data_IF_756528751714
#
_entry.id   IF_756528751714
#
_cell.length_a   1.000
_cell.length_b   1.000
_cell.length_c   1.000
_cell.angle_alpha   90.00
_cell.angle_beta   90.00
_cell.angle_gamma   90.00
#
_symmetry.space_group_name_H-M   'P 1'
#
loop_
_entity.id
_entity.type
_entity.pdbx_description
1 polymer ?
#
# COMPACT_ATOMS: atom_id res chain seq x y z
N UNK A 1 4.57 28.18 -2.21
CA UNK A 1 3.09 28.15 -2.18
C UNK A 1 2.72 29.13 -1.42
N UNK A 2 1.78 29.56 -2.74
CA UNK A 2 0.27 30.48 -2.10
C UNK A 2 -0.45 30.51 -0.76
N UNK A 3 -0.69 31.58 -0.26
CA UNK A 3 -1.85 31.61 1.13
C UNK A 3 -2.93 30.83 0.50
N UNK A 4 -3.38 31.17 -0.56
CA UNK A 4 -4.54 30.82 -0.76
C UNK A 4 -4.36 29.33 -0.74
N UNK A 5 -3.69 28.39 -1.61
CA UNK A 5 -3.33 26.81 -1.78
C UNK A 5 -3.32 26.08 -0.54
N UNK A 6 -2.45 26.75 0.58
CA UNK A 6 -2.33 26.54 1.63
C UNK A 6 -3.50 26.77 2.56
N UNK A 7 -4.35 27.36 2.32
CA UNK A 7 -5.53 27.92 3.78
C UNK A 7 -6.87 26.47 2.86
N UNK A 8 -6.54 26.37 1.60
CA UNK A 8 -7.39 25.17 0.78
C UNK A 8 -6.77 23.72 1.10
N UNK A 9 -5.45 23.54 1.20
CA UNK A 9 -5.20 22.16 1.12
C UNK A 9 -5.69 22.00 3.02
N UNK A 10 -5.29 22.96 3.91
CA UNK A 10 -5.43 22.51 5.41
C UNK A 10 -7.13 22.55 5.77
N UNK A 11 -7.96 23.17 4.77
CA UNK A 11 -9.33 23.13 4.76
C UNK A 11 -10.28 21.80 4.47
N UNK A 12 -9.29 20.87 3.86
CA UNK A 12 -9.10 19.28 3.83
C UNK A 12 -9.86 18.47 4.86
N UNK A 13 -10.36 17.32 4.12
CA UNK A 13 -10.27 15.96 5.00
C UNK A 13 -8.98 15.03 4.04
N UNK A 14 -8.33 14.56 5.01
CA UNK A 14 -7.22 13.60 4.64
C UNK A 14 -7.26 12.58 4.90
N UNK A 15 -7.52 11.78 4.23
CA UNK A 15 -7.25 9.97 4.77
C UNK A 15 -5.60 10.23 4.15
N UNK A 16 -4.86 9.72 5.38
CA UNK A 16 -3.26 9.83 5.53
C UNK A 16 -2.92 8.17 5.23
N UNK A 17 -1.53 8.15 4.79
CA UNK A 17 -1.28 6.65 4.75
C UNK A 17 0.36 6.91 4.67
N UNK A 18 1.40 6.00 5.50
CA UNK A 18 2.50 6.63 5.58
C UNK A 18 3.59 5.23 5.51
N UNK A 19 4.66 5.19 5.46
CA UNK A 19 5.61 4.09 4.72
C UNK A 19 6.85 4.37 4.65
N UNK A 20 7.83 3.66 4.20
CA UNK A 20 9.29 3.70 4.02
C UNK A 20 9.08 3.65 2.83
N UNK A 21 9.99 5.03 1.93
CA UNK A 21 9.49 5.33 0.38
C UNK A 21 11.06 6.77 0.82
N UNK A 22 11.13 6.31 -0.88
CA UNK A 22 11.60 7.39 -1.83
C UNK A 22 10.92 8.45 -1.78
N UNK A 23 11.22 9.99 -2.20
CA UNK A 23 10.40 10.69 -2.94
C UNK A 23 9.82 9.81 -4.33
N UNK A 24 11.22 9.60 -5.33
CA UNK A 24 11.26 9.18 -6.54
C UNK A 24 10.49 7.89 -6.72
N UNK A 25 10.79 6.78 -5.72
CA UNK A 25 9.72 5.67 -5.80
C UNK A 25 8.37 6.18 -5.75
N UNK A 26 7.74 6.79 -5.10
CA UNK A 26 7.12 7.23 -4.43
C UNK A 26 5.85 8.59 -5.45
N UNK A 27 6.94 9.24 -5.66
CA UNK A 27 5.73 10.10 -7.03
C UNK A 27 5.01 9.54 -7.78
N UNK A 28 5.50 8.44 -8.54
CA UNK A 28 4.62 7.78 -9.57
C UNK A 28 3.02 7.79 -8.94
N UNK A 29 2.71 7.42 -8.08
CA UNK A 29 0.97 7.56 -7.59
C UNK A 29 0.29 9.20 -7.56
N UNK A 30 1.29 10.06 -7.92
CA UNK A 30 0.25 11.22 -7.65
C UNK A 30 0.46 11.85 -9.74
N UNK A 31 1.24 11.07 -10.22
CA UNK A 31 1.56 10.98 -11.69
C UNK A 31 0.57 10.46 -12.30
N UNK A 32 0.18 9.86 -11.82
CA UNK A 32 -0.96 9.06 -12.62
C UNK A 32 -2.81 9.93 -12.40
N UNK A 33 -2.71 10.99 -12.13
CA UNK A 33 -4.13 11.80 -12.02
C UNK A 33 -4.36 12.50 -13.24
N UNK A 34 -3.67 12.75 -13.91
CA UNK A 34 -3.81 13.45 -15.23
C UNK A 34 -3.98 11.99 -16.51
N UNK A 35 -3.99 10.63 -16.11
CA UNK A 35 -3.81 9.68 -17.11
C UNK A 35 -5.04 9.05 -16.73
N UNK A 36 -5.38 8.96 -15.46
CA UNK A 36 -7.11 8.63 -15.26
C UNK A 36 -8.32 9.73 -16.24
N UNK A 37 -7.97 11.41 -16.26
CA UNK A 37 -8.92 11.94 -17.16
C UNK A 37 -8.63 11.83 -18.27
N UNK A 38 -8.00 11.02 -18.97
CA UNK A 38 -8.06 10.75 -20.65
C UNK A 38 -8.39 9.00 -20.77
N UNK A 39 -8.84 8.42 -19.49
CA UNK A 39 -9.41 7.04 -19.32
C UNK A 39 -10.95 7.16 -19.67
N UNK A 40 -11.09 7.08 -20.88
CA UNK A 40 -12.95 7.10 -21.10
C UNK A 40 -13.58 5.62 -20.32
N UNK A 41 -13.10 4.40 -19.92
CA UNK A 41 -13.59 3.30 -18.95
C UNK A 41 -14.13 3.95 -17.62
N UNK A 42 -13.38 5.23 -16.78
CA UNK A 42 -13.82 5.66 -16.18
C UNK A 42 -14.90 6.90 -16.19
N UNK A 43 -16.07 6.94 -15.62
CA UNK A 43 -16.65 8.12 -15.43
C UNK A 43 -16.24 8.99 -14.10
N UNK A 44 -15.32 8.71 -13.54
CA UNK A 44 -14.76 8.96 -12.55
C UNK A 44 -13.54 8.90 -12.29
N UNK A 45 -13.03 9.76 -11.30
CA UNK A 45 -11.11 9.82 -11.26
C UNK A 45 -11.28 10.08 -10.14
N UNK A 46 -9.74 10.30 -9.15
CA UNK A 46 -9.26 10.95 -8.33
C UNK A 46 -8.87 12.67 -8.59
N UNK A 47 -9.33 13.26 -8.00
CA UNK A 47 -8.88 15.10 -8.14
C UNK A 47 -7.55 15.47 -7.65
N UNK A 48 -6.91 15.07 -6.41
CA UNK A 48 -6.28 15.77 -5.51
C UNK A 48 -5.64 14.43 -4.92
N UNK A 49 -4.18 15.20 -4.02
CA UNK A 49 -3.04 14.64 -3.79
C UNK A 49 -2.40 15.24 -3.22
N UNK A 50 -1.39 14.52 -2.00
CA UNK A 50 -0.08 15.17 -0.81
C UNK A 50 0.60 14.29 -0.94
N UNK A 51 1.74 14.47 -1.36
CA UNK A 51 3.23 13.63 -0.92
C UNK A 51 4.20 14.52 -0.28
N UNK A 52 4.22 13.80 1.44
CA UNK A 52 5.04 14.49 2.18
C UNK A 52 6.31 13.79 2.48
N UNK A 53 7.52 13.58 1.74
CA UNK A 53 8.51 12.94 2.21
C UNK A 53 9.52 13.81 2.76
N UNK A 54 10.02 13.05 3.97
CA UNK A 54 10.68 13.05 4.89
C UNK A 54 12.22 12.16 5.03
N UNK A 55 12.81 12.34 4.83
CA UNK A 55 13.83 10.80 6.07
C UNK A 55 13.76 9.88 5.30
N UNK A 56 13.06 9.53 4.48
CA UNK A 56 13.01 8.31 3.91
C UNK A 56 11.50 7.44 4.03
N UNK A 57 10.60 8.25 4.92
CA UNK A 57 8.94 8.65 4.98
C UNK A 57 8.22 9.22 4.40
N UNK A 58 7.29 8.45 3.80
CA UNK A 58 6.16 9.26 2.79
C UNK A 58 5.13 9.34 3.51
N UNK A 59 4.01 10.43 3.74
CA UNK A 59 3.18 10.61 3.87
C UNK A 59 2.18 10.88 2.52
N UNK A 60 1.48 9.98 2.61
CA UNK A 60 0.48 10.24 1.59
C UNK A 60 -1.28 10.86 1.91
N UNK A 61 -1.87 11.27 1.41
CA UNK A 61 -2.90 12.63 1.38
C UNK A 61 -3.80 12.27 0.42
N UNK A 62 -4.71 11.21 0.65
CA UNK A 62 -6.15 11.19 -0.18
C UNK A 62 -7.56 12.10 0.21
N UNK A 63 -7.34 12.83 -0.45
CA UNK A 63 -8.92 13.77 -0.27
C UNK A 63 -10.26 12.98 0.38
N UNK A 64 -11.06 13.09 1.05
CA UNK A 64 -12.02 11.69 1.80
C UNK A 64 -13.31 11.89 1.02
N UNK A 65 -13.89 13.46 0.59
CA UNK A 65 -14.52 13.54 -0.02
C UNK A 65 -14.41 13.26 -1.84
N UNK A 66 -13.57 13.20 -1.83
CA UNK A 66 -13.37 12.26 -3.47
C UNK A 66 -13.17 11.01 -3.50
N UNK A 67 -12.49 9.99 -2.71
CA UNK A 67 -12.59 8.71 -2.33
C UNK A 67 -13.68 8.15 -2.22
N UNK A 68 -14.12 8.89 -1.77
CA UNK A 68 -16.49 8.52 -1.27
C UNK A 68 -16.88 9.16 -2.65
N UNK A 69 -16.53 9.77 -3.53
CA UNK A 69 -17.36 9.82 -4.73
C UNK A 69 -16.68 8.61 -5.85
N UNK A 70 -15.38 8.01 -5.71
CA UNK A 70 -15.08 7.31 -6.62
C UNK A 70 -15.75 5.84 -5.93
N UNK A 71 -15.38 5.78 -4.73
CA UNK A 71 -16.22 4.37 -4.16
C UNK A 71 -17.93 4.46 -4.69
N UNK A 72 -18.44 5.49 -4.39
CA UNK A 72 -19.91 5.41 -4.83
C UNK A 72 -20.19 4.56 -6.15
N UNK A 73 -19.50 5.77 -6.84
CA UNK A 73 -19.37 4.92 -8.33
C UNK A 73 -19.29 3.45 -8.79
N UNK A 74 -17.91 3.69 -8.11
CA UNK A 74 -17.19 1.58 -8.12
C UNK A 74 -18.61 0.99 -7.70
N UNK A 75 -19.18 1.12 -6.34
CA UNK A 75 -20.24 0.07 -6.00
C UNK A 75 -21.35 0.44 -6.72
N UNK A 76 -22.20 1.20 -7.26
CA UNK A 76 -22.73 1.25 -8.27
C UNK A 76 -22.43 0.88 -9.41
N UNK A 77 -21.53 0.84 -10.27
CA UNK A 77 -21.03 0.00 -11.18
C UNK A 77 -20.80 -1.66 -10.64
N UNK A 78 -20.52 -2.08 -9.65
CA UNK A 78 -20.63 -3.18 -9.53
C UNK A 78 -22.07 -3.63 -9.05
N UNK A 79 -23.11 -3.04 -8.65
CA UNK A 79 -23.73 -3.77 -8.32
C UNK A 79 -25.02 -3.43 -9.29
N UNK A 80 -24.89 -2.71 -10.47
CA UNK A 80 -25.33 -3.29 -11.59
C UNK A 80 -25.15 -3.97 -12.52
N UNK A 81 -23.73 -4.01 -12.65
CA UNK A 81 -22.74 -4.85 -13.49
C UNK A 81 -22.29 -6.18 -12.50
N UNK A 82 -22.83 -7.74 -12.78
CA UNK A 82 -21.90 -8.25 -12.03
C UNK A 82 -20.74 -8.69 -12.18
N UNK A 83 -20.42 -8.39 -13.72
CA UNK A 83 -19.11 -8.55 -14.01
C UNK A 83 -17.98 -7.23 -14.55
N UNK A 84 -18.14 -5.78 -13.67
CA UNK A 84 -17.43 -4.79 -13.57
C UNK A 84 -16.14 -4.87 -13.39
N UNK A 85 -16.19 -5.56 -12.21
CA UNK A 85 -15.08 -5.71 -11.42
C UNK A 85 -13.82 -6.88 -12.53
N UNK A 86 -14.41 -7.70 -13.01
CA UNK A 86 -13.75 -8.39 -14.38
C UNK A 86 -13.42 -7.12 -15.35
N UNK A 87 -14.49 -7.08 -15.70
CA UNK A 87 -14.23 -6.02 -16.65
C UNK A 87 -12.70 -4.88 -16.20
N UNK A 88 -12.38 -4.35 -15.70
CA UNK A 88 -11.60 -3.46 -14.81
C UNK A 88 -10.43 -3.57 -14.47
N UNK A 89 -10.07 -5.91 -13.82
CA UNK A 89 -9.23 -6.31 -13.90
C UNK A 89 -8.51 -6.85 -15.38
N UNK A 90 -9.35 -7.36 -16.31
CA UNK A 90 -9.32 -7.29 -17.53
C UNK A 90 -8.81 -6.27 -18.59
N UNK A 91 -8.79 -4.89 -17.88
CA UNK A 91 -8.41 -3.76 -18.80
C UNK A 91 -7.05 -3.34 -18.51
N UNK A 92 -6.73 -3.88 -16.54
CA UNK A 92 -5.65 -3.46 -16.22
C UNK A 92 -4.54 -4.92 -16.50
N UNK A 93 -4.99 -6.06 -16.86
CA UNK A 93 -4.15 -7.16 -17.28
C UNK A 93 -3.75 -7.18 -19.03
N UNK A 94 -4.62 -5.88 -19.58
CA UNK A 94 -4.28 -5.82 -21.31
C UNK A 94 -2.97 -5.14 -20.92
N UNK A 95 -3.26 -3.41 -20.15
CA UNK A 95 -2.18 -2.66 -19.87
C UNK A 95 -0.96 -3.54 -19.54
N UNK A 96 -0.79 -4.02 -18.44
CA UNK A 96 0.23 -5.17 -17.85
C UNK A 96 1.00 -5.58 -18.75
N UNK A 97 0.26 -5.85 -19.78
CA UNK A 97 0.84 -6.93 -20.77
C UNK A 97 1.78 -5.95 -21.40
N UNK A 98 1.13 -5.09 -22.32
CA UNK A 98 2.36 -3.92 -23.00
C UNK A 98 3.47 -3.81 -22.17
N UNK A 99 3.43 -3.10 -20.45
CA UNK A 99 4.44 -2.80 -19.74
C UNK A 99 5.10 -3.86 -20.01
N UNK A 100 4.82 -4.83 -19.61
CA UNK A 100 5.60 -6.30 -19.14
C UNK A 100 6.97 -6.75 -20.54
N UNK A 101 6.48 -6.30 -21.82
CA UNK A 101 6.98 -6.66 -22.71
C UNK A 101 7.91 -5.44 -22.66
N UNK A 102 7.35 -3.94 -22.57
CA UNK A 102 8.54 -3.02 -22.52
C UNK A 102 9.49 -3.28 -21.46
N UNK A 103 8.96 -3.61 -20.71
CA UNK A 103 10.50 -4.00 -19.40
C UNK A 103 11.21 -5.06 -20.00
N UNK A 104 10.90 -6.13 -20.57
CA UNK A 104 12.03 -7.27 -20.88
C UNK A 104 12.33 -6.57 -21.81
N UNK A 105 12.62 -5.56 -22.69
CA UNK A 105 13.32 -5.09 -23.76
C UNK A 105 14.40 -4.30 -22.85
N UNK A 106 13.74 -3.39 -21.90
CA UNK A 106 14.13 -2.47 -20.91
C UNK A 106 15.56 -3.24 -20.05
N UNK A 107 15.34 -4.54 -19.60
CA UNK A 107 16.16 -4.99 -19.15
C UNK A 107 17.52 -5.83 -19.94
N UNK A 108 16.88 -5.82 -21.45
CA UNK A 108 18.72 -6.40 -21.85
C UNK A 108 19.01 -5.02 -22.43
N UNK A 109 18.96 -3.89 -21.71
CA UNK A 109 19.90 -3.29 -22.35
C UNK A 109 21.11 -2.77 -21.16
N UNK A 110 21.83 -2.41 -22.40
CA UNK A 110 23.05 -2.14 -21.29
C UNK A 110 23.38 -0.53 -21.36
N UNK A 111 23.03 -0.25 -20.02
CA UNK A 111 22.36 1.50 -19.54
C UNK A 111 23.77 2.37 -19.57
N UNK A 112 25.08 1.11 -19.50
CA UNK A 112 25.89 2.33 -19.33
C UNK A 112 26.88 2.45 -20.55
N UNK A 113 26.39 1.70 -21.61
CA UNK A 113 26.37 2.18 -23.23
C UNK A 113 25.70 3.17 -23.91
N UNK A 114 24.54 3.27 -23.31
CA UNK A 114 23.44 4.06 -24.17
C UNK A 114 24.21 5.30 -24.06
N UNK A 115 23.24 6.42 -24.95
CA UNK A 115 24.21 7.91 -24.89
C UNK A 115 22.77 8.59 -24.01
N UNK A 116 23.25 9.96 -23.32
CA UNK A 116 22.32 10.64 -22.32
C UNK A 116 20.57 10.67 -22.92
N UNK A 117 20.61 11.00 -24.15
CA UNK A 117 19.10 10.62 -25.11
C UNK A 117 18.66 9.89 -25.20
N UNK A 118 18.96 8.73 -25.13
CA UNK A 118 18.49 7.18 -25.61
C UNK A 118 18.46 6.75 -24.00
N UNK A 119 19.04 7.17 -23.03
CA UNK A 119 18.85 6.35 -21.39
C UNK A 119 17.26 7.31 -21.03
N UNK A 120 17.51 8.64 -21.62
CA UNK A 120 16.40 9.53 -20.56
C UNK A 120 15.01 9.16 -21.76
N UNK A 121 15.17 8.42 -22.54
CA UNK A 121 13.88 8.01 -23.74
C UNK A 121 13.31 6.99 -23.12
N UNK A 122 14.23 6.15 -22.94
CA UNK A 122 13.96 4.96 -22.09
C UNK A 122 13.74 4.78 -21.00
N UNK A 123 14.15 5.65 -20.58
CA UNK A 123 13.45 6.03 -18.62
C UNK A 123 11.98 6.73 -18.74
N UNK A 124 11.66 7.63 -19.72
CA UNK A 124 10.54 8.06 -19.94
C UNK A 124 9.62 6.88 -20.81
N UNK A 125 9.93 6.35 -21.49
CA UNK A 125 8.93 5.30 -21.90
C UNK A 125 8.31 4.37 -21.25
N UNK A 126 9.35 3.97 -20.37
CA UNK A 126 8.98 2.73 -19.05
C UNK A 126 8.17 3.35 -18.11
N UNK A 127 8.59 4.79 -17.56
CA UNK A 127 7.51 5.43 -16.55
C UNK A 127 6.37 5.52 -17.31
N UNK A 128 6.36 5.90 -18.50
CA UNK A 128 4.98 6.60 -18.95
C UNK A 128 3.76 5.44 -19.01
N UNK A 129 4.48 4.03 -19.34
CA UNK A 129 4.13 2.61 -19.93
C UNK A 129 3.58 2.43 -18.41
N UNK A 130 4.68 2.10 -17.18
CA UNK A 130 4.02 2.16 -15.95
C UNK A 130 2.63 2.99 -15.17
N UNK A 131 3.38 4.19 -15.51
CA UNK A 131 1.70 5.09 -14.97
C UNK A 131 0.36 4.87 -15.83
N UNK A 132 0.42 4.69 -17.21
CA UNK A 132 -0.82 4.08 -17.59
C UNK A 132 -1.00 2.80 -16.92
N UNK A 133 -0.26 1.97 -16.66
CA UNK A 133 -0.79 0.43 -15.97
C UNK A 133 -1.44 0.50 -14.49
N UNK A 134 -1.05 1.44 -14.12
CA UNK A 134 -0.97 1.76 -12.22
C UNK A 134 -2.39 2.55 -12.30
N UNK A 135 -2.79 3.21 -13.31
CA UNK A 135 -3.89 4.30 -13.42
C UNK A 135 -5.26 3.55 -12.95
N UNK A 136 -5.39 2.30 -13.53
CA UNK A 136 -6.46 1.46 -13.79
C UNK A 136 -6.59 0.73 -12.39
N UNK A 137 -5.57 0.35 -11.60
CA UNK A 137 -5.78 -0.10 -10.49
C UNK A 137 -5.67 1.03 -9.15
N UNK A 138 -5.51 1.90 -9.21
CA UNK A 138 -5.64 2.94 -8.28
C UNK A 138 -6.95 3.17 -7.49
N UNK A 139 -7.57 3.09 -8.81
CA UNK A 139 -9.16 3.51 -8.72
C UNK A 139 -9.90 2.79 -7.64
N UNK A 140 -9.12 1.57 -7.38
CA UNK A 140 -10.05 0.25 -6.39
C UNK A 140 -9.37 1.04 -4.96
N UNK A 141 -8.75 1.97 -4.94
CA UNK A 141 -8.31 2.32 -3.30
C UNK A 141 -9.67 3.29 -2.83
N UNK A 142 -10.78 4.08 -3.56
CA UNK A 142 -11.79 4.20 -3.20
C UNK A 142 -12.78 3.64 -2.44
N UNK A 143 -12.63 2.07 -3.13
CA UNK A 143 -13.45 0.75 -2.46
C UNK A 143 -12.55 0.90 -1.48
N UNK A 144 -11.57 0.62 -1.78
CA UNK A 144 -10.73 -0.56 -0.57
C UNK A 144 -10.35 0.39 0.43
N UNK A 145 -9.97 1.20 0.87
CA UNK A 145 -9.46 2.73 2.07
C UNK A 145 -11.32 2.80 2.63
N UNK A 146 -10.91 2.71 4.44
CA UNK A 146 -12.09 2.45 5.02
C UNK A 146 -13.25 1.67 4.55
N UNK A 147 -13.06 0.67 3.54
CA UNK A 147 -13.61 -0.28 3.45
C UNK A 147 -14.23 -1.09 4.58
N UNK A 148 -13.80 -1.14 5.58
CA UNK A 148 -14.72 -2.08 7.30
C UNK A 148 -15.40 -0.75 7.52
N UNK A 149 -15.32 0.24 7.16
CA UNK A 149 -16.25 1.52 7.73
C UNK A 149 -17.63 1.55 6.92
N UNK A 150 -17.76 1.24 5.57
CA UNK A 150 -18.75 1.58 4.81
C UNK A 150 -18.91 0.04 4.43
N UNK A 151 -18.66 -0.98 3.99
CA UNK A 151 -19.50 -2.37 3.59
C UNK A 151 -19.53 -3.04 4.99
N UNK A 152 -18.50 -2.79 5.89
CA UNK A 152 -19.05 -3.45 7.23
C UNK A 152 -19.95 -2.88 7.55
N UNK A 153 -20.15 -1.39 7.63
CA UNK A 153 -21.60 -0.99 7.98
C UNK A 153 -22.89 -1.29 7.58
N UNK A 154 -22.87 -1.32 6.11
CA UNK A 154 -24.44 -1.89 5.09
C UNK A 154 -24.38 -3.04 5.44
N UNK A 155 -23.19 -4.33 5.31
CA UNK A 155 -23.25 -5.17 6.12
C UNK A 155 -23.56 -5.78 7.58
N UNK A 156 -23.75 -4.85 8.47
CA UNK A 156 -24.30 -4.92 10.10
C UNK A 156 -25.37 -4.67 9.98
N UNK A 157 -25.80 -3.51 9.21
CA UNK A 157 -27.20 -3.72 8.81
C UNK A 157 -28.21 -4.29 7.95
N UNK A 158 -27.91 -5.20 7.21
CA UNK A 158 -28.26 -6.27 6.63
C UNK A 158 -28.55 -7.14 7.39
N UNK A 159 -27.61 -7.63 8.71
CA UNK A 159 -27.38 -8.95 9.21
C UNK A 159 -28.57 -8.63 10.06
N UNK A 160 -28.68 -7.14 10.57
CA UNK A 160 -29.83 -6.70 11.60
C UNK A 160 -31.37 -6.99 11.14
N UNK A 161 -31.42 -6.70 10.20
CA UNK A 161 -32.64 -7.01 9.39
C UNK A 161 -33.07 -8.57 9.27
N UNK A 162 -31.94 -9.46 9.56
CA UNK A 162 -31.86 -10.71 10.04
C UNK A 162 -32.03 -11.79 10.92
N UNK A 163 -31.89 -10.64 12.15
CA UNK A 163 -31.71 -11.07 13.81
C UNK A 163 -30.37 -11.60 13.89
N UNK A 164 -29.44 -11.01 13.04
CA UNK A 164 -28.16 -11.71 13.45
C UNK A 164 -26.63 -10.73 13.17
N UNK A 165 -27.49 -9.68 13.94
CA UNK A 165 -26.30 -7.92 14.32
C UNK A 165 -24.87 -8.97 15.17
N UNK A 166 -25.17 -9.62 15.78
CA UNK A 166 -23.79 -10.15 16.94
C UNK A 166 -22.71 -11.27 16.20
N UNK A 167 -23.46 -11.43 14.89
CA UNK A 167 -22.51 -12.41 14.07
C UNK A 167 -21.30 -11.06 13.04
N UNK A 168 -22.38 -10.07 12.95
CA UNK A 168 -21.63 -9.47 11.84
C UNK A 168 -20.15 -9.05 11.41
N UNK A 169 -19.43 -9.01 12.39
CA UNK A 169 -18.19 -8.65 12.63
C UNK A 169 -17.34 -10.66 12.35
N UNK A 170 -17.76 -11.48 12.68
CA UNK A 170 -17.61 -12.79 12.55
C UNK A 170 -17.57 -13.14 10.94
N UNK A 171 -18.88 -12.91 9.84
CA UNK A 171 -19.09 -13.33 8.79
C UNK A 171 -18.49 -11.85 7.87
N UNK A 172 -18.18 -10.93 8.57
CA UNK A 172 -17.83 -10.26 7.58
C UNK A 172 -15.85 -10.32 7.35
N UNK A 173 -15.23 -10.80 8.64
CA UNK A 173 -14.09 -11.02 8.84
C UNK A 173 -14.11 -12.39 7.21
N UNK A 174 -14.61 -13.53 7.79
CA UNK A 174 -14.44 -14.88 6.19
C UNK A 174 -15.11 -13.90 5.06
N UNK A 175 -16.06 -13.53 4.71
CA UNK A 175 -16.54 -12.72 3.63
C UNK A 175 -15.05 -12.37 2.95
N UNK A 176 -14.25 -11.75 3.54
CA UNK A 176 -13.17 -10.39 3.15
C UNK A 176 -12.12 -11.18 3.29
N UNK A 177 -11.82 -12.24 3.45
CA UNK A 177 -10.56 -13.47 3.40
C UNK A 177 -10.29 -13.48 2.05
N UNK A 178 -9.42 -13.53 1.67
CA UNK A 178 -8.74 -13.65 0.23
C UNK A 178 -8.80 -15.18 -0.10
N UNK A 179 -9.57 -14.99 -1.62
CA UNK A 179 -9.42 -16.44 -2.04
C UNK A 179 -8.39 -17.10 -2.59
N UNK A 180 -7.30 -16.06 -3.00
CA UNK A 180 -6.07 -16.37 -3.85
C UNK A 180 -4.86 -16.35 -2.92
N UNK A 181 -3.68 -16.69 -3.40
CA UNK A 181 -2.61 -16.39 -2.85
C UNK A 181 -2.22 -15.17 -3.32
N UNK A 182 -1.09 -14.50 -2.26
CA UNK A 182 -0.45 -13.46 -2.11
C UNK A 182 1.00 -13.71 -3.02
N UNK A 183 1.88 -12.76 -3.62
CA UNK A 183 2.95 -12.81 -4.13
C UNK A 183 3.82 -13.81 -3.10
N UNK A 184 4.36 -13.22 -2.02
CA UNK A 184 4.57 -14.63 -1.31
C UNK A 184 4.01 -15.74 -0.75
N UNK A 185 2.66 -15.85 -0.09
CA UNK A 185 2.26 -17.14 -0.41
C UNK A 185 2.58 -17.89 -2.07
N UNK A 186 2.78 -17.28 -2.92
CA UNK A 186 2.88 -17.98 -4.16
C UNK A 186 4.73 -18.34 -4.17
N UNK A 187 5.32 -17.78 -3.65
CA UNK A 187 6.73 -18.30 -3.50
C UNK A 187 6.79 -19.12 -2.41
N UNK A 188 5.92 -19.49 -1.62
CA UNK A 188 6.12 -20.11 -0.39
C UNK A 188 5.35 -21.64 -0.87
N UNK A 189 4.33 -21.26 -2.01
CA UNK A 189 3.42 -22.25 -1.94
C UNK A 189 4.69 -23.43 -3.40
N UNK A 190 5.49 -22.76 -3.64
CA UNK A 190 6.69 -22.98 -5.33
C UNK A 190 7.51 -23.77 -4.44
N UNK A 191 8.03 -22.91 -3.33
CA UNK A 191 8.67 -23.92 -2.24
C UNK A 191 8.65 -25.43 -1.98
N UNK A 192 7.40 -25.56 -1.40
CA UNK A 192 6.84 -26.42 -0.70
C UNK A 192 6.65 -27.48 -2.16
N UNK A 193 6.34 -26.89 -3.23
CA UNK A 193 5.95 -27.68 -4.42
C UNK A 193 7.36 -28.62 -5.33
N UNK A 194 8.49 -27.87 -4.18
CA UNK A 194 9.99 -28.58 -4.75
C UNK A 194 10.74 -27.72 -5.70
N UNK A 195 10.21 -26.70 -5.98
CA UNK A 195 11.02 -25.75 -6.61
C UNK A 195 12.36 -25.56 -6.34
N UNK A 196 13.35 -25.41 -7.00
CA UNK A 196 14.91 -25.54 -5.90
C UNK A 196 14.86 -24.10 -5.71
N UNK A 197 16.08 -23.71 -5.45
CA UNK A 197 16.34 -22.67 -4.75
C UNK A 197 16.79 -21.71 -5.49
N UNK A 198 17.00 -22.06 -7.02
CA UNK A 198 17.88 -21.23 -8.19
C UNK A 198 17.04 -20.92 -8.51
N UNK A 199 15.62 -21.64 -8.67
CA UNK A 199 14.54 -20.99 -9.58
C UNK A 199 13.56 -20.38 -8.72
N UNK A 200 13.40 -20.30 -7.63
CA UNK A 200 12.97 -19.60 -6.83
C UNK A 200 13.81 -18.06 -6.40
N UNK A 201 14.90 -18.07 -6.56
CA UNK A 201 15.60 -16.74 -6.72
C UNK A 201 15.36 -16.28 -8.07
N UNK A 202 15.39 -16.65 -8.99
CA UNK A 202 15.03 -16.29 -10.49
C UNK A 202 13.94 -15.62 -10.25
N UNK A 203 12.45 -16.19 -9.71
CA UNK A 203 11.76 -15.49 -9.97
C UNK A 203 11.01 -14.94 -8.65
N UNK A 204 11.57 -15.04 -7.50
CA UNK A 204 10.69 -14.43 -6.37
C UNK A 204 11.92 -13.69 -5.45
N UNK A 205 13.05 -13.39 -6.44
CA UNK A 205 14.01 -12.11 -5.76
C UNK A 205 13.51 -10.76 -5.04
N UNK A 206 12.74 -10.47 -5.32
CA UNK A 206 11.96 -8.80 -5.55
C UNK A 206 10.66 -9.28 -4.37
N UNK A 207 10.47 -10.17 -3.45
CA UNK A 207 9.12 -10.44 -2.52
C UNK A 207 9.61 -9.57 -1.37
N UNK A 208 10.96 -8.92 -0.59
CA UNK A 208 11.43 -8.14 0.35
C UNK A 208 11.42 -7.22 -0.26
N UNK A 209 11.49 -6.59 -1.49
CA UNK A 209 11.39 -5.13 -2.05
C UNK A 209 10.61 -4.32 -1.09
N UNK A 210 10.82 -3.41 -0.67
CA UNK A 210 10.25 -1.85 -0.59
C UNK A 210 10.75 -0.81 -1.41
N UNK A 211 9.49 0.35 -1.46
CA UNK A 211 10.06 1.74 -1.64
C UNK A 211 11.55 2.59 -1.35
N UNK A 212 12.08 1.71 -0.75
CA UNK A 212 13.45 2.48 -0.31
C UNK A 212 14.27 1.42 -0.39
N UNK A 213 14.26 -0.26 -0.20
CA UNK A 213 15.08 -1.19 -0.19
C UNK A 213 15.11 -2.02 -1.08
N UNK A 214 15.57 -2.06 -2.18
CA UNK A 214 15.90 -2.78 -3.65
C UNK A 214 17.00 -3.97 -3.34
N UNK A 215 16.75 -4.88 -2.80
CA UNK A 215 17.95 -5.63 -2.12
C UNK A 215 17.72 -7.01 -2.58
N UNK A 216 18.03 -7.82 -3.92
CA UNK A 216 17.72 -9.24 -4.11
C UNK A 216 17.74 -10.02 -3.87
N UNK A 217 16.83 -11.32 -3.16
CA UNK A 217 16.89 -11.92 -2.46
C UNK A 217 18.05 -13.29 -3.29
N UNK A 218 19.00 -14.01 -2.78
CA UNK A 218 19.48 -15.10 -3.01
C UNK A 218 19.75 -16.21 -2.93
N UNK A 219 20.24 -17.62 -4.05
CA UNK A 219 19.65 -18.67 -3.92
C UNK A 219 20.17 -19.05 -2.28
N UNK A 220 21.27 -18.48 -1.96
CA UNK A 220 21.33 -19.12 -0.13
C UNK A 220 20.31 -18.38 0.89
N UNK A 221 19.34 -17.41 0.47
CA UNK A 221 18.37 -16.94 1.07
C UNK A 221 17.19 -18.20 0.54
N UNK A 222 16.68 -18.51 -0.05
CA UNK A 222 15.85 -19.46 -0.55
C UNK A 222 16.33 -20.75 -0.13
N UNK A 223 18.07 -21.07 0.33
CA UNK A 223 18.11 -22.28 1.05
C UNK A 223 17.52 -22.25 2.66
N UNK A 224 17.65 -21.30 3.27
CA UNK A 224 17.76 -21.14 4.69
C UNK A 224 15.79 -21.01 4.88
N UNK A 225 15.55 -20.11 3.93
CA UNK A 225 13.89 -19.80 3.88
C UNK A 225 13.46 -21.12 4.44
N UNK A 226 12.06 -20.90 5.56
CA UNK A 226 11.08 -21.60 6.04
C UNK A 226 9.85 -21.32 5.78
N UNK A 227 9.20 -21.11 4.80
CA UNK A 227 7.57 -20.03 4.39
C UNK A 227 6.31 -20.57 6.02
N UNK A 228 5.74 -20.13 6.04
CA UNK A 228 4.72 -20.15 6.81
C UNK A 228 3.88 -21.13 6.54
N UNK A 229 2.69 -21.75 6.96
CA UNK A 229 1.72 -22.94 6.56
C UNK A 229 0.60 -21.41 5.29
N UNK A 230 0.69 -22.14 4.22
CA UNK A 230 -0.44 -21.54 3.56
C UNK A 230 -1.47 -21.91 3.50
N UNK A 231 -2.73 -20.58 3.81
CA UNK A 231 -4.19 -20.95 3.52
C UNK A 231 -5.11 -22.62 2.89
N UNK A 232 -5.53 -23.22 2.89
CA UNK A 232 -6.18 -23.85 2.17
C UNK A 232 -7.07 -23.11 1.48
N UNK A 233 -6.99 -22.16 0.11
CA UNK A 233 -7.61 -21.51 -0.74
C UNK A 233 -8.76 -21.72 -0.87
N UNK A 234 -9.14 -23.63 -1.32
CA UNK A 234 -10.21 -23.54 -1.47
C UNK A 234 -11.36 -24.16 -0.43
N UNK A 235 -10.84 -24.21 0.89
CA UNK A 235 -11.41 -24.70 2.03
C UNK A 235 -12.42 -22.97 2.31
N UNK A 236 -11.40 -21.94 1.70
CA UNK A 236 -12.11 -20.44 2.27
C UNK A 236 -13.14 -20.24 1.42
N UNK A 237 -12.70 -20.32 -0.18
CA UNK A 237 -13.88 -20.53 -1.15
C UNK A 237 -15.61 -21.14 -0.96
N UNK A 238 -15.21 -21.82 -0.35
CA UNK A 238 -16.20 -23.15 0.12
C UNK A 238 -17.11 -22.26 1.16
N UNK A 239 -16.06 -22.04 2.28
CA UNK A 239 -16.81 -21.94 3.15
C UNK A 239 -17.71 -20.24 2.84
N UNK A 240 -17.04 -19.52 2.55
CA UNK A 240 -17.72 -18.59 2.13
C UNK A 240 -19.11 -18.47 1.21
N UNK A 241 -18.89 -19.92 -0.26
CA UNK A 241 -20.23 -19.61 -0.75
C UNK A 241 -21.11 -20.08 0.29
N UNK A 242 -20.89 -21.20 1.47
CA UNK A 242 -22.28 -21.74 1.95
C UNK A 242 -22.32 -20.62 3.19
N UNK A 243 -21.49 -19.80 3.69
CA UNK A 243 -22.09 -18.87 4.59
C UNK A 243 -22.71 -17.65 3.73
N UNK A 244 -22.27 -16.88 2.58
CA UNK A 244 -23.35 -16.99 1.33
C UNK A 244 -24.49 -17.18 1.01
N UNK A 245 -24.89 -18.53 1.55
CA UNK A 245 -26.14 -18.96 0.92
C UNK A 245 -26.96 -19.59 2.40
N UNK A 246 -26.39 -19.30 3.80
CA UNK A 246 -26.74 -19.78 4.83
C UNK A 246 -27.65 -18.46 5.52
N UNK A 247 -26.60 -17.17 4.87
CA UNK A 247 -27.36 -15.83 5.81
C UNK A 247 -28.53 -15.45 4.31
N UNK A 248 -28.52 -15.69 3.31
CA UNK A 248 -29.14 -15.30 2.15
C UNK A 248 -29.04 -14.25 1.44
N UNK A 249 -27.69 -13.95 1.34
CA UNK A 249 -27.17 -12.94 1.00
C UNK A 249 -27.63 -12.38 -0.38
N UNK A 250 -28.07 -11.15 -0.01
CA UNK A 250 -28.75 -10.10 -1.86
C UNK A 250 -27.52 -10.28 -2.50
N UNK A 251 -28.28 -10.57 -3.80
CA UNK A 251 -27.56 -10.57 -5.17
C UNK A 251 -26.49 -8.85 -4.83
N UNK A 252 -26.74 -7.95 -4.56
CA UNK A 252 -26.38 -6.42 -4.63
C UNK A 252 -24.84 -7.22 -3.47
N UNK A 253 -24.81 -7.06 -2.56
CA UNK A 253 -24.00 -7.38 -1.48
C UNK A 253 -22.90 -9.09 -1.73
N UNK A 254 -23.28 -9.70 -2.59
CA UNK A 254 -22.78 -10.94 -2.98
C UNK A 254 -21.50 -10.30 -4.11
N UNK A 255 -22.22 -9.25 -5.22
CA UNK A 255 -21.58 -8.89 -6.51
C UNK A 255 -20.39 -7.72 -5.76
N UNK A 256 -20.93 -7.09 -4.12
CA UNK A 256 -19.33 -6.61 -3.67
C UNK A 256 -18.49 -7.11 -3.01
N UNK A 257 -19.11 -8.41 -2.25
CA UNK A 257 -17.62 -9.14 -1.41
C UNK A 257 -16.90 -9.89 -2.14
N UNK A 258 -17.56 -10.35 -3.85
CA UNK A 258 -16.56 -10.67 -4.81
C UNK A 258 -15.89 -9.91 -5.72
N UNK A 259 -15.94 -8.88 -5.49
CA UNK A 259 -15.49 -7.46 -5.81
C UNK A 259 -14.19 -7.35 -5.24
N UNK A 260 -14.76 -7.30 -3.78
CA UNK A 260 -13.79 -7.16 -2.41
C UNK A 260 -12.50 -8.23 -3.11
N UNK A 261 -12.67 -9.71 -3.00
CA UNK A 261 -11.67 -10.29 -2.95
C UNK A 261 -10.89 -10.12 -3.86
N UNK A 262 -11.54 -10.25 -5.56
CA UNK A 262 -10.71 -9.56 -6.68
C UNK A 262 -9.96 -8.07 -6.61
N UNK A 263 -10.13 -6.97 -5.77
CA UNK A 263 -9.62 -6.35 -5.38
C UNK A 263 -8.62 -5.95 -4.65
N UNK A 264 -8.53 -7.26 -3.82
CA UNK A 264 -7.97 -7.83 -2.79
C UNK A 264 -6.52 -8.48 -3.43
N UNK A 265 -6.87 -9.28 -4.50
CA UNK A 265 -5.70 -10.01 -5.30
C UNK A 265 -4.79 -8.75 -6.51
N UNK A 266 -6.11 -7.97 -6.90
CA UNK A 266 -5.43 -6.61 -7.64
C UNK A 266 -4.44 -5.71 -7.25
N UNK A 267 -4.82 -5.41 -5.82
CA UNK A 267 -4.29 -4.66 -4.68
C UNK A 267 -2.35 -5.42 -4.98
N UNK A 268 -2.43 -6.79 -4.60
CA UNK A 268 -1.20 -6.88 -4.22
C UNK A 268 -0.79 -7.55 -5.59
N UNK A 269 -1.18 -7.73 -7.17
CA UNK A 269 -0.61 -7.75 -8.43
C UNK A 269 -0.07 -6.34 -8.32
N UNK A 270 -0.93 -5.41 -8.20
CA UNK A 270 -0.59 -3.95 -8.39
C UNK A 270 0.73 -3.81 -8.03
N UNK A 271 0.94 -4.42 -6.34
CA UNK A 271 2.19 -3.76 -5.43
C UNK A 271 3.31 -4.57 -5.82
N UNK A 272 3.39 -5.78 -6.39
CA UNK A 272 4.53 -6.46 -7.00
C UNK A 272 4.77 -5.74 -8.25
N UNK A 273 4.18 -5.40 -9.54
CA UNK A 273 4.43 -4.59 -10.51
C UNK A 273 4.83 -3.07 -10.03
N UNK A 274 4.78 -2.90 -9.05
CA UNK A 274 5.41 -1.53 -8.22
C UNK A 274 6.87 -1.54 -7.96
N UNK A 275 6.74 -2.85 -7.33
CA UNK A 275 8.37 -2.48 -6.65
C UNK A 275 9.04 -3.30 -7.98
N UNK A 276 8.59 -4.04 -8.80
CA UNK A 276 9.30 -4.43 -9.92
C UNK A 276 9.95 -3.24 -10.97
N UNK A 277 8.95 -2.41 -11.07
CA UNK A 277 8.51 -0.87 -12.00
C UNK A 277 10.06 -0.33 -10.89
N UNK A 278 9.79 -0.07 -9.44
CA UNK A 278 11.01 0.86 -8.91
C UNK A 278 12.08 0.07 -8.65
N UNK A 279 12.41 -0.74 -8.88
CA UNK A 279 13.84 -1.66 -8.95
C UNK A 279 14.73 -0.84 -10.43
N UNK A 280 13.51 -1.27 -11.41
CA UNK A 280 14.34 -1.01 -12.61
C UNK A 280 14.46 0.60 -12.94
N UNK A 281 13.06 1.72 -12.45
CA UNK A 281 13.49 3.23 -12.50
C UNK A 281 15.04 3.49 -11.62
N UNK A 282 15.54 2.75 -10.30
CA UNK A 282 16.47 3.05 -9.56
C UNK A 282 17.79 2.97 -10.65
N UNK A 283 17.69 1.72 -11.53
CA UNK A 283 19.06 1.29 -12.24
C UNK A 283 19.03 2.59 -13.19
N UNK A 284 17.87 3.03 -14.23
CA UNK A 284 18.09 4.53 -14.65
C UNK A 284 18.25 5.44 -14.18
N UNK A 285 17.90 5.98 -12.57
CA UNK A 285 18.46 6.94 -12.03
C UNK A 285 19.76 6.75 -11.16
N UNK A 286 20.38 5.58 -11.32
CA UNK A 286 21.58 5.37 -10.06
C UNK A 286 22.76 5.70 -11.83
N UNK A 287 22.53 4.75 -12.86
CA UNK A 287 23.28 5.35 -14.11
C UNK A 287 23.16 6.91 -14.15
N UNK A 288 22.69 7.76 -14.31
CA UNK A 288 21.91 9.00 -14.38
C UNK A 288 23.06 9.34 -13.53
N UNK A 289 23.07 8.80 -12.28
CA UNK A 289 24.04 9.55 -11.07
C UNK A 289 25.27 9.63 -11.16
N UNK A 290 25.89 7.97 -11.58
CA UNK A 290 27.40 7.48 -11.83
C UNK A 290 27.93 8.12 -12.78
N UNK A 291 27.26 8.69 -14.18
CA UNK A 291 27.88 9.49 -15.37
C UNK A 291 28.28 10.98 -15.13
N UNK A 292 27.13 11.52 -13.82
CA UNK A 292 27.13 13.01 -13.49
C UNK A 292 28.07 13.35 -12.18
N UNK A 293 28.76 12.39 -11.11
CA UNK A 293 29.46 12.14 -10.36
C UNK A 293 28.83 12.66 -9.05
N UNK A 294 27.03 12.20 -8.93
CA UNK A 294 26.16 12.28 -8.17
C UNK A 294 25.42 11.39 -7.26
N UNK A 295 25.67 11.47 -5.95
CA UNK A 295 26.18 10.74 -4.61
C UNK A 295 24.27 9.85 -4.55
N UNK A 296 24.28 8.34 -4.39
CA UNK A 296 23.14 8.12 -4.05
C UNK A 296 22.38 8.08 -3.24
N UNK A 297 22.85 8.82 -1.90
CA UNK A 297 21.78 9.35 -1.16
C UNK A 297 21.01 10.67 -1.66
N UNK A 298 21.43 11.37 -2.45
CA UNK A 298 21.20 12.52 -3.06
C UNK A 298 20.16 12.41 -4.19
N UNK A 299 20.20 11.10 -5.20
CA UNK A 299 19.49 11.05 -6.06
C UNK A 299 18.13 10.53 -5.58
N UNK A 300 18.49 10.10 -4.51
CA UNK A 300 17.01 9.39 -3.98
C UNK A 300 15.43 10.26 -3.54
N UNK A 301 16.47 11.59 -3.78
CA UNK A 301 15.26 13.05 -3.31
C UNK A 301 15.06 13.57 -4.37
N UNK A 302 15.18 13.18 -6.01
CA UNK A 302 15.02 13.62 -7.16
C UNK A 302 13.27 12.93 -7.53
N UNK A 303 12.72 13.78 -8.25
CA UNK A 303 11.43 12.98 -8.95
C UNK A 303 11.80 12.50 -10.17
N UNK A 304 10.92 11.92 -10.48
CA UNK A 304 11.17 11.11 -11.96
C UNK A 304 11.03 12.08 -13.04
N UNK A 305 10.36 13.16 -13.28
CA UNK A 305 10.37 13.91 -14.31
C UNK A 305 11.51 15.19 -14.80
N UNK A 306 12.12 14.77 -13.09
CA UNK A 306 13.43 15.37 -13.32
C UNK A 306 14.95 14.71 -13.59
N UNK A 307 14.52 13.49 -13.87
CA UNK A 307 15.44 13.14 -14.88
C UNK A 307 16.51 13.60 -15.87
N UNK A 308 15.51 14.36 -16.86
CA UNK A 308 16.71 15.11 -17.92
C UNK A 308 17.65 16.39 -17.19
N UNK A 309 17.00 17.27 -16.22
CA UNK A 309 17.53 17.79 -15.24
C UNK A 309 19.13 17.45 -14.13
N UNK A 310 18.60 15.73 -14.12
CA UNK A 310 19.52 15.73 -13.41
C UNK A 310 21.04 15.18 -14.33
N UNK A 311 20.67 14.62 -15.66
CA UNK A 311 21.31 14.27 -16.89
C UNK A 311 22.32 15.58 -17.21
N UNK A 312 21.58 16.67 -17.32
CA UNK A 312 21.98 18.23 -17.60
C UNK A 312 23.07 18.74 -15.93
N UNK A 313 22.91 17.83 -15.34
CA UNK A 313 23.75 18.16 -13.88
C UNK A 313 24.11 19.62 -13.84
N UNK A 314 23.02 20.25 -13.61
CA UNK A 314 23.19 21.85 -13.53
C UNK A 314 23.22 22.38 -11.90
N UNK A 315 24.20 23.34 -11.27
CA UNK A 315 24.59 23.53 -10.43
C UNK A 315 23.51 23.81 -9.23
N UNK A 316 22.80 24.57 -10.39
CA UNK A 316 21.53 25.02 -9.29
C UNK A 316 20.61 23.90 -9.25
N UNK A 317 20.16 23.20 -10.10
CA UNK A 317 19.33 21.64 -9.54
C UNK A 317 20.08 20.88 -8.18
N UNK A 318 21.19 20.95 -8.45
CA UNK A 318 21.78 20.15 -7.21
C UNK A 318 21.89 21.06 -6.15
N UNK A 319 21.98 21.80 -6.03
CA UNK A 319 21.79 23.05 -5.05
C UNK A 319 20.42 22.99 -3.99
N UNK A 320 19.45 22.91 -5.67
CA UNK A 320 17.69 22.47 -4.74
C UNK A 320 17.50 21.24 -4.50
N UNK A 321 18.10 20.26 -5.09
CA UNK A 321 18.14 18.61 -4.75
C UNK A 321 18.59 18.28 -3.34
N UNK A 322 20.11 19.21 -2.84
CA UNK A 322 20.60 19.30 -1.34
C UNK A 322 19.21 19.77 -0.42
N UNK A 323 18.61 21.23 -1.06
CA UNK A 323 17.73 21.61 0.05
C UNK A 323 16.67 20.41 0.42
N UNK A 324 16.91 19.23 -0.42
CA UNK A 324 15.07 18.14 -0.39
C UNK A 324 15.97 17.17 1.04
N UNK A 325 17.05 18.15 1.78
CA UNK A 325 16.73 17.30 3.04
C UNK A 325 15.44 17.52 3.78
N UNK A 326 15.14 18.60 3.88
CA UNK A 326 14.02 19.24 4.43
C UNK A 326 12.93 18.50 4.08
N UNK A 327 11.16 18.31 4.60
CA UNK A 327 9.97 17.64 4.02
C UNK A 327 9.73 17.91 2.51
N UNK A 328 9.81 17.20 1.49
CA UNK A 328 9.20 17.49 0.12
C UNK A 328 7.99 17.49 0.50
N UNK A 329 7.35 18.50 -0.04
CA UNK A 329 5.81 18.16 -0.52
C UNK A 329 5.62 18.36 -2.11
N UNK A 330 5.07 17.75 -2.21
CA UNK A 330 4.04 17.43 -3.77
C UNK A 330 2.90 17.61 -3.57
N UNK A 331 1.99 18.46 -4.36
CA UNK A 331 0.89 18.31 -4.45
C UNK A 331 0.29 18.59 -5.69
N UNK A 332 -0.62 17.29 -6.37
CA UNK A 332 -1.30 17.51 -7.69
C UNK A 332 -2.76 17.81 -7.63
N UNK A 333 -3.23 18.93 -8.55
CA UNK A 333 -4.26 19.09 -8.39
C UNK A 333 -5.39 18.59 -9.79
N UNK A 334 -6.66 18.65 -9.83
CA UNK A 334 -7.04 17.95 -10.63
C UNK A 334 -7.16 18.53 -12.10
N UNK A 335 -6.62 19.33 -12.48
CA UNK A 335 -5.87 19.77 -13.59
C UNK A 335 -4.53 18.91 -14.07
N UNK A 336 -4.12 18.67 -12.88
CA UNK A 336 -2.51 17.30 -13.12
C UNK A 336 -1.31 18.66 -12.72
N UNK A 337 -2.14 19.89 -12.38
CA UNK A 337 -0.68 20.85 -11.96
C UNK A 337 -0.09 20.16 -11.09
N UNK A 338 1.50 20.02 -11.23
CA UNK A 338 2.09 19.69 -9.67
C UNK A 338 2.98 20.50 -9.09
N UNK A 339 2.60 21.33 -7.60
CA UNK A 339 3.48 22.18 -7.45
C UNK A 339 4.31 21.21 -6.37
N UNK A 340 5.70 21.69 -6.32
CA UNK A 340 6.72 20.80 -5.44
C UNK A 340 7.37 21.82 -4.11
N UNK A 341 7.62 21.93 -3.29
CA UNK A 341 8.06 22.22 -1.95
C UNK A 341 8.90 21.60 -1.16
N UNK A 342 10.06 22.38 -1.38
CA UNK A 342 10.87 21.82 -0.48
C UNK A 342 11.19 22.95 1.11
N UNK A 343 11.38 22.36 1.70
CA UNK A 343 11.48 23.27 3.70
C UNK A 343 10.85 22.75 4.31
N UNK A 344 10.27 23.78 5.62
CA UNK A 344 9.62 23.63 6.40
C UNK A 344 8.09 24.08 6.30
N UNK A 345 7.47 24.09 5.03
CA UNK A 345 6.21 24.10 4.42
C UNK A 345 5.58 22.72 4.71
N UNK A 346 6.69 21.73 4.28
CA UNK A 346 5.42 20.41 4.23
C UNK A 346 5.41 19.82 5.80
N UNK A 347 6.65 20.36 6.52
CA UNK A 347 6.29 20.26 7.91
C UNK A 347 5.43 21.01 8.47
N UNK A 348 4.83 21.70 8.41
CA UNK A 348 3.89 23.08 8.89
C UNK A 348 2.38 22.09 8.16
N UNK A 349 2.46 22.02 6.72
CA UNK A 349 1.19 20.78 6.40
C UNK A 349 1.13 19.61 7.16
N UNK A 350 2.03 18.65 7.39
CA UNK A 350 1.94 17.66 8.23
C UNK A 350 1.61 18.00 9.39
N UNK A 351 2.38 19.06 10.22
CA UNK A 351 1.67 18.68 11.90
C UNK A 351 0.28 19.39 11.48
N UNK A 352 -0.16 20.29 10.85
CA UNK A 352 -1.57 21.05 11.16
C UNK A 352 -2.84 19.75 10.26
N UNK A 353 -2.35 18.96 9.27
CA UNK A 353 -3.05 18.39 8.85
C UNK A 353 -3.48 16.67 9.56
N UNK A 354 -2.12 16.47 10.23
CA UNK A 354 -2.04 16.03 11.26
C UNK A 354 -1.78 16.02 12.56
N UNK A 355 -2.83 16.28 12.94
CA UNK A 355 -2.71 16.24 14.47
C UNK A 355 -3.16 15.23 15.37
N UNK A 356 -2.28 15.31 16.39
CA UNK A 356 -2.27 13.76 17.30
C UNK A 356 -3.29 14.83 18.79
N UNK A 357 -4.33 14.34 18.61
CA UNK A 357 -5.13 14.58 19.74
C UNK A 357 -4.88 13.26 20.88
N UNK A 358 -4.41 13.89 22.10
CA UNK A 358 -4.23 12.71 23.04
C UNK A 358 -5.03 12.15 23.50
N UNK A 359 -5.50 10.20 23.39
CA UNK A 359 -6.91 9.66 23.84
C UNK A 359 -6.13 8.66 24.11
N UNK A 360 -6.78 8.27 25.17
CA UNK A 360 -6.29 7.03 26.38
C UNK A 360 -6.78 5.41 25.13
N UNK A 361 -7.19 5.73 24.75
CA UNK A 361 -8.15 5.22 23.74
C UNK A 361 -8.51 5.69 22.45
N UNK A 362 -8.07 3.84 21.41
CA UNK A 362 -8.08 4.32 20.23
C UNK A 362 -9.63 3.09 19.49
N UNK A 363 -9.82 3.30 18.38
CA UNK A 363 -11.19 2.35 17.58
C UNK A 363 -10.09 1.79 16.45
N UNK A 364 -10.22 1.12 16.01
CA UNK A 364 -10.06 0.50 14.82
C UNK A 364 -10.86 -0.67 14.43
N UNK A 365 -10.86 -1.42 13.46
CA UNK A 365 -11.38 -2.58 12.10
C UNK A 365 -10.39 -3.74 13.31
N UNK A 366 -11.38 -4.55 13.46
CA UNK A 366 -10.69 -5.82 13.92
C UNK A 366 -10.34 -6.63 12.98
N UNK A 367 -9.70 -7.89 12.75
CA UNK A 367 -9.49 -8.63 11.69
C UNK A 367 -9.25 -9.97 12.14
N UNK A 368 -8.71 -10.20 13.41
CA UNK A 368 -8.96 -11.72 14.40
C UNK A 368 -9.17 -11.03 15.87
N UNK A 369 -10.30 -11.77 16.48
CA UNK A 369 -10.90 -11.59 17.38
C UNK A 369 -9.88 -11.81 18.69
N UNK A 370 -10.40 -11.28 19.98
CA UNK A 370 -10.00 -12.03 21.04
C UNK A 370 -9.53 -10.37 21.68
N UNK A 371 -8.84 -10.65 23.13
CA UNK A 371 -9.05 -9.86 23.78
C UNK A 371 -7.46 -10.25 24.97
N UNK A 372 -6.38 -9.39 24.41
CA UNK A 372 -5.44 -9.61 25.25
C UNK A 372 -4.47 -8.60 25.84
N UNK A 373 -3.45 -8.36 26.67
CA UNK A 373 -2.64 -7.49 27.20
C UNK A 373 -0.94 -7.91 27.04
N UNK A 374 -0.61 -6.93 27.24
CA UNK A 374 0.63 -6.73 26.84
C UNK A 374 1.53 -5.55 26.61
N UNK A 375 3.15 -5.52 27.14
CA UNK A 375 3.49 -4.37 26.55
C UNK A 375 3.74 -3.64 24.75
N UNK A 376 3.42 -2.52 24.42
CA UNK A 376 4.09 -1.88 23.29
C UNK A 376 5.06 -2.14 23.01
N UNK A 377 5.61 -2.58 21.84
CA UNK A 377 6.84 -2.34 20.90
C UNK A 377 6.02 -2.09 19.65
N UNK A 378 6.89 -0.69 19.10
CA UNK A 378 7.01 -0.19 18.51
C UNK A 378 7.88 -0.79 16.98
N UNK A 379 7.09 -1.02 15.68
CA UNK A 379 8.15 -1.58 14.96
C UNK A 379 7.90 -0.63 13.70
N UNK A 380 9.00 0.30 13.66
CA UNK A 380 9.40 1.51 12.22
C UNK A 380 9.64 0.64 11.29
N UNK A 381 10.86 -0.13 11.54
CA UNK A 381 12.19 -0.71 10.65
C UNK A 381 12.12 -1.83 10.87
N UNK A 382 13.18 -3.03 10.57
CA UNK A 382 13.95 -4.13 10.65
C UNK A 382 14.56 -4.08 11.75
N UNK A 383 15.35 -2.61 12.30
CA UNK A 383 16.11 -2.56 13.15
C UNK A 383 15.31 -2.95 14.04
N UNK A 384 13.99 -2.04 14.50
CA UNK A 384 13.45 -2.33 15.72
C UNK A 384 13.26 -3.66 16.13
N UNK A 385 13.00 -4.84 15.33
CA UNK A 385 12.95 -6.16 15.53
C UNK A 385 13.82 -7.05 16.21
N UNK A 386 15.45 -6.83 16.33
CA UNK A 386 16.12 -6.81 17.57
C UNK A 386 15.61 -6.72 18.63
N UNK A 387 14.63 -6.05 19.10
CA UNK A 387 14.33 -5.14 20.53
C UNK A 387 12.43 -5.63 21.00
N UNK A 388 12.34 -6.68 19.76
CA UNK A 388 11.18 -7.03 19.85
C UNK A 388 11.15 -8.38 20.76
N UNK A 389 9.79 -8.50 22.26
CA UNK A 389 10.17 -9.84 22.80
C UNK A 389 9.13 -10.12 22.64
N UNK A 390 8.66 -11.86 23.10
CA UNK A 390 7.30 -12.50 23.24
C UNK A 390 6.54 -11.99 23.93
N UNK A 391 5.33 -12.15 23.48
CA UNK A 391 3.62 -11.52 23.92
C UNK A 391 3.98 -10.11 24.27
N UNK A 392 5.14 -9.62 23.41
CA UNK A 392 4.35 -7.78 23.20
C UNK A 392 3.53 -7.71 21.88
N UNK A 393 2.95 -6.69 22.00
CA UNK A 393 2.11 -5.88 21.27
C UNK A 393 2.80 -5.02 20.44
N UNK A 394 2.42 -6.00 19.07
CA UNK A 394 3.17 -5.13 17.67
C UNK A 394 2.22 -3.73 17.62
N UNK A 395 2.99 -2.78 17.43
CA UNK A 395 2.63 -1.60 16.94
C UNK A 395 3.20 -0.99 15.67
N UNK A 396 2.67 -0.95 14.59
CA UNK A 396 3.26 -0.19 13.81
C UNK A 396 2.00 0.47 12.51
N UNK A 397 3.06 1.53 11.84
CA UNK A 397 1.96 2.00 11.02
C UNK A 397 1.48 1.48 9.94
N UNK A 398 2.22 0.02 9.59
CA UNK A 398 1.85 -1.06 8.65
C UNK A 398 2.62 -2.04 8.82
N UNK A 399 2.06 -3.65 8.38
CA UNK A 399 2.79 -4.97 8.96
C UNK A 399 3.44 -4.99 7.54
N UNK A 400 4.74 -5.89 7.03
CA UNK A 400 5.22 -6.24 6.32
C UNK A 400 6.48 -7.99 6.24
N UNK A 401 5.99 -7.99 5.31
CA UNK A 401 6.62 -9.90 5.27
C UNK A 401 8.31 -9.75 6.04
N UNK A 402 8.47 -8.86 5.77
CA UNK A 402 10.01 -8.57 6.90
C UNK A 402 9.79 -8.84 8.24
N UNK A 403 8.43 -8.52 8.85
CA UNK A 403 8.16 -8.61 9.84
C UNK A 403 7.68 -10.33 10.39
N UNK A 404 7.47 -10.69 9.61
CA UNK A 404 6.89 -12.52 10.10
C UNK A 404 7.51 -12.74 11.23
N UNK A 405 8.66 -12.97 11.31
CA UNK A 405 9.53 -13.62 12.68
C UNK A 405 9.02 -12.79 13.87
N UNK A 406 8.83 -11.42 14.16
CA UNK A 406 8.08 -10.86 15.07
C UNK A 406 6.47 -11.13 15.28
N UNK A 407 6.01 -11.45 13.95
CA UNK A 407 4.19 -11.39 14.39
C UNK A 407 4.51 -12.76 14.72
N UNK A 408 4.69 -13.55 14.73
CA UNK A 408 5.22 -14.78 15.55
C UNK A 408 4.97 -14.77 17.08
N UNK A 409 6.08 -13.86 17.27
CA UNK A 409 6.05 -13.15 19.05
C UNK A 409 5.34 -13.19 19.37
N UNK A 410 4.21 -11.86 18.93
CA UNK A 410 3.67 -11.07 19.25
C UNK A 410 2.37 -11.67 19.71
N UNK A 411 1.67 -11.00 20.57
CA UNK A 411 0.33 -11.26 21.76
C UNK A 411 -0.59 -10.35 20.98
N UNK A 412 -0.54 -9.46 20.28
CA UNK A 412 -1.66 -9.23 19.35
C UNK A 412 -1.04 -7.89 18.09
N UNK A 413 -2.02 -7.67 17.49
CA UNK A 413 -1.56 -6.99 16.24
C UNK A 413 -1.87 -5.59 16.23
N UNK A 414 -1.35 -4.03 16.20
CA UNK A 414 -2.00 -2.83 16.24
C UNK A 414 -1.22 -2.21 15.10
N UNK A 415 -2.21 -1.66 13.96
CA UNK A 415 -1.75 -0.70 13.16
C UNK A 415 -2.33 0.17 13.03
N UNK A 416 -1.33 1.38 12.51
CA UNK A 416 -1.99 3.12 12.18
C UNK A 416 -2.94 2.70 11.04
N UNK A 417 -2.55 2.21 9.96
CA UNK A 417 -3.14 1.57 8.70
C UNK A 417 -3.59 0.46 8.24
N UNK A 418 -4.67 0.43 7.01
CA UNK A 418 -4.84 -0.87 6.73
C UNK A 418 -6.14 -1.69 6.98
N UNK A 419 -6.85 -1.66 5.66
CA UNK A 419 -8.11 -2.20 5.79
C UNK A 419 -8.17 -3.97 5.65
N UNK A 420 -9.51 -4.14 6.05
CA UNK A 420 -9.40 -5.88 5.84
C UNK A 420 -8.41 -6.67 4.77
N UNK A 421 -8.59 -6.17 3.45
CA UNK A 421 -7.20 -6.80 2.89
C UNK A 421 -6.43 -6.74 3.06
N UNK A 422 -5.52 -5.99 4.32
CA UNK A 422 -3.95 -5.76 3.88
C UNK A 422 -3.38 -6.85 4.97
N UNK A 423 -2.43 -6.43 4.57
CA UNK A 423 -1.24 -7.61 5.25
C UNK A 423 -1.20 -8.03 6.87
N UNK A 424 -1.52 -7.15 7.32
CA UNK A 424 -1.65 -7.28 8.72
C UNK A 424 -3.32 -8.20 9.07
N UNK A 425 -4.13 -7.80 8.12
CA UNK A 425 -5.20 -8.32 8.01
C UNK A 425 -5.39 -10.30 7.56
N UNK A 426 -4.91 -10.04 7.19
CA UNK A 426 -4.14 -11.63 6.28
C UNK A 426 -3.20 -12.56 6.87
N UNK A 427 -2.39 -11.82 8.13
CA UNK A 427 -1.45 -12.35 8.53
C UNK A 427 -1.73 -12.78 10.28
N UNK A 428 -2.56 -12.14 10.50
CA UNK A 428 -2.87 -12.02 12.12
C UNK A 428 -4.53 -13.14 12.00
N UNK A 429 -4.96 -13.30 10.77
CA UNK A 429 -5.96 -14.67 10.83
C UNK A 429 -5.00 -15.88 10.77
N UNK A 430 -4.36 -16.12 9.57
CA UNK A 430 -3.18 -17.08 9.99
C UNK A 430 -2.63 -17.59 11.36
N UNK A 431 -2.16 -16.37 11.84
CA UNK A 431 -1.61 -16.66 13.31
C UNK A 431 -2.27 -17.18 14.21
N UNK A 432 -3.54 -16.33 14.22
CA UNK A 432 -4.72 -16.62 14.94
C UNK A 432 -4.48 -15.74 16.47
N UNK A 433 -3.64 -14.37 15.73
CA UNK A 433 -3.65 -13.15 17.02
C UNK A 433 -4.41 -12.10 17.01
N UNK A 434 -5.16 -12.17 17.71
CA UNK A 434 -6.38 -10.77 18.29
C UNK A 434 -5.40 -9.26 17.37
N UNK A 435 -6.44 -9.01 16.38
CA UNK A 435 -5.72 -7.83 15.44
C UNK A 435 -6.96 -6.57 15.40
N UNK A 436 -6.06 -5.32 15.25
CA UNK A 436 -7.29 -4.16 15.12
C UNK A 436 -5.95 -3.14 14.07
N UNK A 437 -6.39 -2.99 12.85
CA UNK A 437 -6.09 -2.40 11.98
C UNK A 437 -6.69 -1.01 11.61
N UNK A 438 -5.74 0.37 11.52
CA UNK A 438 -6.60 1.43 10.94
C UNK A 438 -6.96 2.17 12.03
N UNK A 439 -6.01 2.17 12.65
CA UNK A 439 -6.17 3.31 14.15
C UNK A 439 -5.65 4.53 14.01
N UNK A 440 -5.30 4.69 12.78
CA UNK A 440 -4.87 5.80 12.34
C UNK A 440 -3.57 6.57 13.19
N UNK A 441 -3.44 6.10 14.29
CA UNK A 441 -2.62 6.98 15.02
C UNK A 441 -1.63 6.24 16.37
N UNK A 442 -2.10 5.24 16.40
CA UNK A 442 -1.46 4.14 17.62
C UNK A 442 -0.15 4.31 17.58
N UNK A 443 0.67 4.88 16.79
CA UNK A 443 2.89 4.66 16.48
C UNK A 443 2.66 5.84 17.40
N UNK A 444 1.88 6.96 17.52
CA UNK A 444 2.05 7.56 18.04
C UNK A 444 1.57 8.12 19.44
N UNK A 445 0.31 7.39 19.94
CA UNK A 445 -0.41 7.77 21.18
C UNK A 445 0.24 6.95 21.97
N UNK A 446 0.81 5.73 21.20
CA UNK A 446 1.62 4.65 22.58
C UNK A 446 2.91 4.93 21.96
N UNK A 447 3.80 4.47 23.71
CA UNK A 447 5.28 4.66 23.65
C UNK A 447 5.61 3.27 23.81
N UNK A 448 7.02 2.50 23.83
CA UNK A 448 7.62 1.22 23.71
C UNK A 448 7.56 1.22 25.01
N UNK A 449 7.07 -0.14 25.54
CA UNK A 449 6.72 -0.36 27.23
C UNK A 449 5.72 -0.10 27.88
N UNK A 450 5.01 0.82 27.07
CA UNK A 450 3.36 0.88 27.11
C UNK A 450 2.72 0.12 27.78
N UNK A 451 2.29 -0.63 28.70
CA UNK A 451 1.18 -1.52 28.69
C UNK A 451 -0.33 -1.08 28.29
N UNK A 452 -0.73 -1.91 27.70
CA UNK A 452 -2.06 -1.46 26.81
C UNK A 452 -2.83 -3.27 26.68
N UNK A 453 -4.43 -2.76 27.12
CA UNK A 453 -5.44 -3.73 26.51
C UNK A 453 -5.50 -4.31 25.03
N UNK A 454 -5.39 -4.59 24.24
CA UNK A 454 -6.53 -4.71 23.20
C UNK A 454 -7.31 -5.75 23.12
N UNK A 455 -8.62 -5.16 23.12
CA UNK A 455 -9.63 -5.85 22.34
C UNK A 455 -10.59 -5.72 21.68
N UNK A 456 -9.87 -6.53 20.63
CA UNK A 456 -10.24 -6.74 19.02
C UNK A 456 -11.63 -7.18 18.85
N UNK A 457 -12.68 -7.83 19.82
CA UNK A 457 -13.52 -8.72 20.28
C UNK A 457 -14.45 -7.02 19.63
N UNK A 458 -14.18 -5.93 20.51
CA UNK A 458 -14.78 -4.94 20.16
C UNK A 458 -14.29 -3.43 19.17
N UNK A 459 -12.93 -3.76 19.04
CA UNK A 459 -12.06 -2.99 17.90
C UNK A 459 -11.15 -1.79 18.75
N UNK A 460 -11.24 -2.40 19.98
CA UNK A 460 -10.52 -0.98 20.66
C UNK A 460 -9.29 -1.27 21.39
N UNK A 461 -8.24 -0.79 21.69
CA UNK A 461 -6.65 -0.48 22.36
C UNK A 461 -6.81 0.31 22.91
N UNK A 462 -6.36 0.20 24.02
CA UNK A 462 -6.33 1.80 25.34
C UNK A 462 -5.05 0.91 26.24
N UNK A 463 -4.27 2.40 26.46
CA UNK A 463 -3.08 1.94 27.61
C UNK A 463 -4.31 1.66 29.33
N UNK A 464 -3.88 1.04 29.96
CA UNK A 464 -3.75 0.48 31.00
C UNK A 464 -2.67 1.03 32.19
#
# INVERSE_FOLDING_TARGET
>A
MNKKLLKYILSQDWYRKNFEATAFADYQWQALLPYQKKDKFFKVRLKEAIIIASNFQVNWFWNQKDLKRVRDWLVAEIKNDSLFSRKLVHKWELRLKTYLKLLEKVRSLDLAKLPDPELLENFHSLYDFYLKTITVSVIIEGFSLNAEKWLGGEFQQFLAKKKMAEKSREYFSLLTQTTRPSFVQEAAIAKKSGMNPKNLAANFYWIHFNYLHIKPLTETFFKSWRPDSTPNFRQIRERKKQLMQKIGLSKELKNIFNAADLFTWLQDQRKKHALLATEWMYEFLFEAGRRKGVAKGLLLRALPPEMGKLLKNSPDYLKQLKKRIDPVLVYVNDKGQTFVSAGKIGAIVLKKIYSVKHQSELSGAATFLGKIRGKVKIVSSVKDMARFRQGNILVASMTRPEFIPILAKAAAIVTDEGGITSHAAIISREMRKPCIIGTKIATRVFKDGDMVEVDATRGVVRKI
#
